data_IF_449145533603
#
_entry.id   IF_449145533603
#
_cell.length_a   1.000
_cell.length_b   1.000
_cell.length_c   1.000
_cell.angle_alpha   90.00
_cell.angle_beta   90.00
_cell.angle_gamma   90.00
#
_symmetry.space_group_name_H-M   'P 1'
#
loop_
_entity.id
_entity.type
_entity.pdbx_description
1 polymer ?
#
# COMPACT_ATOMS: atom_id res chain seq x y z
N UNK A 1 -3.88 10.09 -25.28
CA UNK A 1 -2.85 10.92 -24.60
C UNK A 1 -1.14 9.91 -25.01
N UNK A 2 -0.05 10.70 -25.75
CA UNK A 2 1.07 10.40 -25.84
C UNK A 2 1.40 9.69 -24.43
N UNK A 3 2.14 8.32 -24.24
CA UNK A 3 3.00 7.82 -23.04
C UNK A 3 4.25 9.25 -22.58
N UNK A 4 4.33 9.45 -21.40
CA UNK A 4 5.54 10.21 -20.77
C UNK A 4 6.72 8.93 -21.24
N UNK A 5 7.57 10.19 -21.94
CA UNK A 5 8.94 9.44 -21.86
C UNK A 5 9.40 8.72 -20.97
N UNK A 6 10.24 7.62 -20.55
CA UNK A 6 10.86 6.13 -19.91
C UNK A 6 11.54 7.74 -18.12
N UNK A 7 12.53 8.78 -19.07
CA UNK A 7 13.13 9.20 -17.84
C UNK A 7 12.30 10.27 -17.00
N UNK A 8 10.80 10.94 -17.73
CA UNK A 8 9.85 11.59 -17.00
C UNK A 8 9.02 11.27 -15.69
N UNK A 9 8.59 9.58 -16.76
CA UNK A 9 7.96 8.45 -15.56
C UNK A 9 9.00 8.42 -14.43
N UNK A 10 10.05 8.22 -14.75
CA UNK A 10 10.94 7.56 -13.04
C UNK A 10 11.04 9.00 -12.15
N UNK A 11 11.26 10.35 -13.05
CA UNK A 11 11.44 11.54 -12.06
C UNK A 11 10.16 11.67 -11.30
N UNK A 12 9.18 11.40 -12.12
CA UNK A 12 7.57 11.40 -11.52
C UNK A 12 7.36 10.70 -10.40
N UNK A 13 7.75 8.99 -10.57
CA UNK A 13 7.23 7.98 -9.73
C UNK A 13 8.38 8.63 -8.37
N UNK A 14 9.90 9.31 -8.49
CA UNK A 14 11.04 9.32 -7.65
C UNK A 14 10.15 10.45 -6.69
N UNK A 15 9.77 11.68 -7.55
CA UNK A 15 8.99 12.78 -6.22
C UNK A 15 7.83 12.34 -5.85
N UNK A 16 6.92 10.96 -6.25
CA UNK A 16 6.33 10.78 -5.63
C UNK A 16 6.58 10.21 -3.81
N UNK A 17 7.32 8.75 -4.50
CA UNK A 17 7.83 8.53 -3.40
C UNK A 17 8.33 9.67 -2.37
N UNK A 18 9.21 10.32 -2.89
CA UNK A 18 9.55 11.45 -1.98
C UNK A 18 8.94 12.39 -0.83
N UNK A 19 7.82 13.01 -1.48
CA UNK A 19 6.48 13.53 -1.36
C UNK A 19 6.02 12.47 -0.36
N UNK A 20 5.48 11.29 -0.28
CA UNK A 20 4.74 10.30 0.52
C UNK A 20 6.05 10.12 1.56
N UNK A 21 7.24 10.17 1.22
CA UNK A 21 7.91 10.07 2.67
C UNK A 21 8.15 11.26 3.08
N UNK A 22 7.95 12.63 2.78
CA UNK A 22 8.47 13.59 3.52
C UNK A 22 6.99 14.05 4.51
N UNK A 23 5.94 13.67 3.49
CA UNK A 23 4.54 14.03 4.32
C UNK A 23 4.70 13.03 5.62
N UNK A 24 5.19 12.12 5.57
CA UNK A 24 4.85 11.10 6.71
C UNK A 24 5.78 11.35 7.53
N UNK A 25 7.20 11.58 7.05
CA UNK A 25 8.48 12.30 8.32
C UNK A 25 7.71 13.36 9.00
N UNK A 26 7.34 14.19 8.25
CA UNK A 26 6.25 15.63 8.78
C UNK A 26 5.14 15.43 9.87
N UNK A 27 4.21 14.26 9.74
CA UNK A 27 3.50 13.72 10.72
C UNK A 27 4.29 13.26 11.73
N UNK A 28 5.07 12.50 11.88
CA UNK A 28 5.62 11.59 12.70
C UNK A 28 6.88 12.49 14.11
N UNK A 29 7.58 13.43 13.28
CA UNK A 29 8.49 14.91 13.72
C UNK A 29 7.58 15.65 14.43
N UNK A 30 6.81 15.86 13.92
CA UNK A 30 6.10 17.25 14.53
C UNK A 30 4.75 17.24 15.20
N UNK A 31 4.49 15.44 15.49
CA UNK A 31 3.23 15.03 16.10
C UNK A 31 2.02 16.43 16.40
N UNK A 32 1.34 16.67 15.92
CA UNK A 32 0.69 17.87 15.50
C UNK A 32 -0.57 17.41 16.56
N UNK A 33 -1.05 18.28 17.34
CA UNK A 33 -2.16 18.47 18.03
C UNK A 33 -3.45 18.99 18.05
N UNK A 34 -3.26 19.39 16.71
CA UNK A 34 -4.56 20.89 16.60
C UNK A 34 -5.74 19.66 15.72
N UNK A 35 -5.80 18.57 15.75
CA UNK A 35 -7.06 17.85 15.24
C UNK A 35 -6.38 16.28 15.78
N UNK A 36 -7.72 15.23 16.13
CA UNK A 36 -8.17 14.22 15.93
C UNK A 36 -8.24 13.57 14.92
N UNK A 37 -8.02 14.06 13.63
CA UNK A 37 -8.29 13.74 12.48
C UNK A 37 -9.16 12.85 12.30
N UNK A 38 -10.77 13.05 12.82
CA UNK A 38 -11.75 12.23 12.64
C UNK A 38 -12.83 13.21 12.11
N UNK A 39 -11.78 14.43 11.05
CA UNK A 39 -13.14 15.03 10.35
C UNK A 39 -11.28 15.22 8.89
N UNK A 40 -11.91 15.61 7.88
CA UNK A 40 -10.98 15.74 6.61
C UNK A 40 -10.90 17.47 7.12
N UNK A 41 -9.63 18.01 6.69
CA UNK A 41 -9.37 19.34 6.09
C UNK A 41 -9.90 20.16 7.40
N UNK A 42 -10.46 19.73 8.88
CA UNK A 42 -10.92 20.65 9.75
C UNK A 42 -9.41 21.67 10.56
N UNK A 43 -8.15 21.30 10.28
CA UNK A 43 -7.22 21.67 10.88
C UNK A 43 -6.15 21.99 9.78
N UNK A 44 -5.32 22.67 10.45
CA UNK A 44 -3.76 23.05 9.70
C UNK A 44 -3.20 21.55 9.11
N UNK A 45 -3.57 20.27 10.02
CA UNK A 45 -2.69 19.44 10.19
C UNK A 45 -3.25 18.19 9.14
N UNK A 46 -4.69 17.99 9.55
CA UNK A 46 -5.90 17.21 8.49
C UNK A 46 -5.38 18.24 6.86
N UNK A 47 -5.42 18.94 6.69
CA UNK A 47 -5.16 20.15 5.28
C UNK A 47 -3.51 19.88 5.00
N UNK A 48 -2.86 19.77 5.92
CA UNK A 48 -1.27 19.32 5.27
C UNK A 48 -0.97 18.09 5.12
N UNK A 49 -1.89 16.80 5.52
CA UNK A 49 -1.74 15.39 5.54
C UNK A 49 -2.28 14.84 4.07
N UNK A 50 -3.55 16.07 4.06
CA UNK A 50 -4.39 15.69 3.00
C UNK A 50 -4.10 16.02 1.60
N UNK A 51 -3.56 16.84 1.30
CA UNK A 51 -2.60 17.73 0.07
C UNK A 51 -1.01 16.70 0.42
N UNK A 52 -0.48 16.64 1.32
CA UNK A 52 1.01 16.46 1.14
C UNK A 52 0.81 14.68 0.37
N UNK A 53 -0.53 13.93 0.87
CA UNK A 53 -0.33 12.55 0.36
C UNK A 53 -1.40 12.84 -0.99
N UNK A 54 -2.04 13.16 -1.24
CA UNK A 54 -2.82 13.51 -2.30
C UNK A 54 -2.14 14.26 -3.75
N UNK A 55 -0.93 14.86 -3.34
CA UNK A 55 -0.08 15.05 -4.44
C UNK A 55 0.78 14.51 -5.12
N UNK A 56 1.36 13.47 -4.14
CA UNK A 56 2.03 12.74 -4.93
C UNK A 56 1.01 11.10 -5.64
N UNK A 57 -0.15 11.18 -5.28
CA UNK A 57 -1.06 10.24 -5.58
C UNK A 57 -1.39 10.28 -6.69
N UNK A 58 -1.78 11.95 -7.18
CA UNK A 58 -2.01 12.60 -8.42
C UNK A 58 -0.57 12.16 -9.50
N UNK A 59 0.37 12.45 -8.85
CA UNK A 59 1.99 12.76 -9.49
C UNK A 59 1.94 11.20 -9.92
N UNK A 60 1.69 9.82 -9.22
CA UNK A 60 1.88 8.52 -9.50
C UNK A 60 1.15 8.14 -10.52
N UNK A 61 -0.31 8.62 -10.67
CA UNK A 61 -1.53 7.98 -11.57
C UNK A 61 -0.69 8.95 -13.03
N UNK A 62 -0.63 10.31 -12.83
CA UNK A 62 0.14 10.63 -14.16
C UNK A 62 1.41 9.81 -14.83
N UNK A 63 1.73 9.28 -13.87
CA UNK A 63 3.02 8.35 -14.83
C UNK A 63 2.61 6.99 -14.95
N UNK A 64 1.90 6.77 -14.22
CA UNK A 64 1.44 5.48 -14.29
C UNK A 64 0.30 4.94 -15.70
N UNK A 65 -0.76 6.23 -15.38
CA UNK A 65 -2.19 5.54 -16.31
C UNK A 65 -2.06 5.67 -17.62
N UNK A 66 -1.16 6.28 -18.50
CA UNK A 66 -0.44 6.21 -19.37
C UNK A 66 -0.20 5.39 -20.20
N UNK A 67 0.68 4.32 -19.47
CA UNK A 67 1.34 3.06 -19.64
C UNK A 67 0.64 1.75 -19.22
N UNK A 68 -0.70 1.83 -18.83
CA UNK A 68 -1.70 0.94 -18.24
C UNK A 68 -2.44 0.15 -18.96
N UNK A 69 -3.10 -0.89 -20.09
CA UNK A 69 -3.63 -1.38 -20.67
C UNK A 69 -5.21 -1.28 -20.05
N UNK A 70 -6.23 -0.60 -20.67
CA UNK A 70 -7.70 -0.60 -20.29
C UNK A 70 -7.95 -1.49 -19.23
N UNK A 71 -7.46 -3.11 -19.20
CA UNK A 71 -7.98 -4.08 -18.71
C UNK A 71 -7.37 -3.93 -16.84
N UNK A 72 -5.79 -3.24 -17.21
CA UNK A 72 -5.44 -2.99 -15.70
C UNK A 72 -5.74 -1.75 -15.33
N UNK A 73 -6.49 -1.01 -16.07
CA UNK A 73 -7.46 0.67 -15.60
C UNK A 73 -8.35 0.15 -14.62
N UNK A 74 -9.10 -1.23 -15.33
CA UNK A 74 -10.61 -1.29 -14.97
C UNK A 74 -10.20 -2.31 -13.52
N UNK A 75 -9.11 -2.56 -13.34
CA UNK A 75 -8.93 -3.90 -11.56
C UNK A 75 -8.53 -2.74 -10.52
N UNK A 76 -8.42 -1.35 -11.04
CA UNK A 76 -7.91 -0.29 -9.65
C UNK A 76 -9.24 -0.10 -9.14
N UNK A 77 -10.18 0.59 -9.32
CA UNK A 77 -11.97 0.31 -8.79
C UNK A 77 -12.19 -0.39 -7.94
N UNK A 78 -11.66 -1.81 -8.75
CA UNK A 78 -11.96 -2.88 -7.81
C UNK A 78 -11.10 -3.55 -6.69
N UNK A 79 -10.04 -3.29 -6.74
CA UNK A 79 -8.93 -3.09 -6.17
C UNK A 79 -9.32 -2.44 -4.66
N UNK A 80 -9.57 -1.19 -5.19
CA UNK A 80 -9.84 0.44 -4.04
C UNK A 80 -11.21 -0.37 -3.48
N UNK A 81 -12.42 -0.54 -3.80
CA UNK A 81 -13.70 -1.19 -3.35
C UNK A 81 -13.05 -2.22 -2.35
N UNK A 82 -12.75 -3.54 -2.98
CA UNK A 82 -11.98 -4.38 -2.04
C UNK A 82 -11.34 -4.32 -0.79
N UNK A 83 -10.16 -3.62 -1.26
CA UNK A 83 -9.69 -3.01 0.13
C UNK A 83 -10.58 -2.14 1.15
N UNK A 84 -11.32 -1.37 0.64
CA UNK A 84 -11.75 -0.24 1.62
C UNK A 84 -12.81 -1.42 2.48
N UNK A 85 -14.04 -2.18 1.81
CA UNK A 85 -15.15 -3.17 2.17
C UNK A 85 -14.06 -4.09 3.36
N UNK A 86 -13.14 -4.69 3.05
CA UNK A 86 -12.41 -5.65 3.90
C UNK A 86 -12.73 -4.91 4.94
N UNK A 87 -11.64 -3.68 4.64
CA UNK A 87 -10.62 -3.26 6.00
C UNK A 87 -11.12 -2.40 6.36
N UNK A 88 -12.60 -2.06 6.31
CA UNK A 88 -14.14 -1.66 6.98
C UNK A 88 -14.16 -2.85 8.28
N UNK A 89 -14.95 -3.52 7.02
CA UNK A 89 -15.52 -4.83 8.18
C UNK A 89 -14.33 -5.44 8.87
N UNK A 90 -12.96 -5.73 9.09
CA UNK A 90 -11.47 -5.92 9.86
C UNK A 90 -11.45 -4.88 10.79
N UNK A 91 -11.52 -3.62 10.49
CA UNK A 91 -10.94 -3.13 10.81
C UNK A 91 -11.95 -2.13 12.37
N UNK A 92 -13.09 -2.21 11.71
CA UNK A 92 -14.45 -1.31 12.32
C UNK A 92 -15.91 -2.49 13.09
N UNK A 93 -15.87 -3.19 12.23
CA UNK A 93 -17.22 -4.01 12.29
C UNK A 93 -17.15 -5.43 13.07
N UNK A 94 -16.72 -5.45 14.40
CA UNK A 94 -17.47 -6.21 15.50
C UNK A 94 -16.88 -7.28 15.55
N UNK A 95 -15.57 -7.83 14.42
CA UNK A 95 -14.83 -8.68 14.48
C UNK A 95 -12.69 -8.22 14.92
N UNK A 96 -12.91 -8.79 16.25
CA UNK A 96 -11.61 -9.43 17.03
C UNK A 96 -10.66 -9.45 16.40
N UNK A 97 -10.21 -8.83 15.40
CA UNK A 97 -8.68 -9.63 14.59
C UNK A 97 -8.62 -8.60 14.52
N UNK A 98 -6.57 -8.95 15.26
CA UNK A 98 -5.98 -8.31 14.95
C UNK A 98 -4.86 -8.00 14.42
N UNK A 99 -5.79 -8.05 12.88
CA UNK A 99 -5.51 -8.00 11.27
C UNK A 99 -6.02 -6.53 10.98
N UNK A 100 -6.03 -6.30 9.63
CA UNK A 100 -5.96 -4.99 8.29
C UNK A 100 -6.70 -5.61 7.36
N UNK A 101 -6.25 -6.73 6.69
CA UNK A 101 -6.51 -7.55 5.31
C UNK A 101 -6.70 -6.54 4.24
N UNK A 102 -6.33 -5.26 4.12
CA UNK A 102 -7.06 -3.93 3.31
C UNK A 102 -5.76 -3.47 2.12
N UNK A 103 -5.65 -4.27 1.84
CA UNK A 103 -4.35 -4.36 1.03
C UNK A 103 -4.14 -5.24 -0.14
N UNK A 104 -4.90 -6.27 -0.09
CA UNK A 104 -5.01 -7.35 -1.19
C UNK A 104 -5.05 -6.69 -2.79
N UNK A 105 -5.84 -5.70 -3.08
CA UNK A 105 -6.19 -5.17 -4.10
C UNK A 105 -4.89 -4.09 -4.78
N UNK A 106 -4.69 -3.59 -3.94
CA UNK A 106 -3.40 -2.76 -3.45
C UNK A 106 -2.00 -3.90 -4.32
N UNK A 107 -1.52 -4.92 -3.50
CA UNK A 107 -1.03 -6.26 -3.77
C UNK A 107 -1.04 -6.62 -4.94
N UNK A 108 -2.72 -7.07 -5.50
CA UNK A 108 -2.57 -7.78 -6.71
C UNK A 108 -2.63 -6.99 -7.80
N UNK A 109 -2.71 -5.14 -7.66
CA UNK A 109 -2.20 -4.39 -8.69
C UNK A 109 -0.37 -4.34 -8.75
N UNK A 110 -0.07 -4.15 -8.02
CA UNK A 110 1.04 -3.88 -7.51
C UNK A 110 1.85 -5.37 -8.54
N UNK A 111 1.53 -6.61 -8.30
CA UNK A 111 2.43 -7.89 -8.95
C UNK A 111 1.79 -7.89 -10.65
N UNK A 112 0.74 -7.74 -11.11
CA UNK A 112 0.52 -7.72 -12.08
C UNK A 112 0.64 -6.45 -13.15
N UNK A 113 0.74 -4.65 -12.64
CA UNK A 113 1.07 -4.26 -13.31
C UNK A 113 2.41 -2.90 -12.87
N UNK A 114 3.13 -4.09 -11.43
CA UNK A 114 4.80 -2.90 -11.55
C UNK A 114 4.12 -1.77 -10.31
N UNK A 115 5.58 -1.21 -9.98
CA UNK A 115 5.97 -0.81 -8.67
C UNK A 115 5.02 0.54 -9.24
N UNK A 116 4.81 1.57 -9.95
CA UNK A 116 4.44 2.43 -9.85
C UNK A 116 2.70 2.44 -10.17
N UNK A 117 2.09 1.34 -10.69
CA UNK A 117 0.68 0.84 -10.36
C UNK A 117 0.29 0.77 -8.64
N UNK A 118 1.10 -0.04 -8.36
CA UNK A 118 1.30 -0.73 -7.10
C UNK A 118 1.23 1.12 -6.06
N UNK A 119 1.70 1.64 -6.09
CA UNK A 119 2.36 2.88 -5.48
C UNK A 119 0.87 3.81 -5.90
N UNK A 120 0.82 3.72 -6.62
CA UNK A 120 -1.02 4.96 -7.22
C UNK A 120 -2.18 4.17 -6.45
N UNK A 121 -2.40 2.87 -6.58
CA UNK A 121 -3.26 1.99 -6.27
C UNK A 121 -3.42 2.29 -4.88
N UNK A 122 -2.46 1.87 -4.17
CA UNK A 122 -1.83 2.05 -2.46
C UNK A 122 -2.82 3.61 -2.08
N UNK A 123 -1.61 4.75 -2.29
CA UNK A 123 -2.02 6.31 -2.80
C UNK A 123 -3.51 6.57 -2.57
N UNK A 124 -3.84 5.96 -3.92
CA UNK A 124 -5.56 5.99 -3.88
C UNK A 124 -6.41 5.53 -3.21
N UNK A 125 -6.14 4.48 -2.44
CA UNK A 125 -7.13 3.31 -1.46
C UNK A 125 -6.98 3.96 -0.04
N UNK A 126 -5.99 4.87 -0.17
CA UNK A 126 -6.21 5.77 1.59
C UNK A 126 -6.60 6.95 1.11
N UNK A 127 -6.77 7.53 0.44
CA UNK A 127 -7.41 8.87 0.41
C UNK A 127 -8.93 8.60 -0.38
N UNK A 128 -9.16 7.65 -1.01
CA UNK A 128 -10.46 7.52 -1.02
C UNK A 128 -11.34 7.01 0.18
N UNK A 129 -10.81 6.13 0.83
CA UNK A 129 -10.84 5.76 1.98
C UNK A 129 -11.26 6.43 2.61
N UNK A 130 -9.97 7.66 3.29
CA UNK A 130 -10.13 8.71 3.68
C UNK A 130 -11.17 9.76 3.79
N UNK A 131 -11.48 9.69 2.65
CA UNK A 131 -12.66 10.52 2.56
C UNK A 131 -14.07 10.40 3.40
N UNK A 132 -14.09 9.24 3.69
CA UNK A 132 -15.25 8.89 4.63
C UNK A 132 -14.44 8.22 6.19
N UNK A 133 -13.60 7.76 6.29
CA UNK A 133 -12.64 7.60 7.30
C UNK A 133 -11.58 8.12 7.20
N UNK A 134 -11.24 9.51 7.99
CA UNK A 134 -10.44 10.21 8.14
C UNK A 134 -8.89 10.17 8.84
N UNK A 135 -8.83 8.81 9.68
CA UNK A 135 -7.99 8.46 10.28
C UNK A 135 -7.07 7.83 9.39
N UNK A 136 -7.42 7.06 7.59
CA UNK A 136 -6.63 6.15 6.73
C UNK A 136 -5.63 7.23 6.35
N UNK A 137 -6.24 8.55 5.94
CA UNK A 137 -5.34 9.44 5.30
C UNK A 137 -3.41 9.49 6.08
N UNK A 138 -3.95 9.97 7.41
CA UNK A 138 -2.60 9.34 8.13
C UNK A 138 -1.42 8.37 7.84
N UNK A 139 -1.82 7.29 7.00
CA UNK A 139 -1.73 6.08 6.90
C UNK A 139 -0.96 6.01 5.38
N UNK A 140 -1.55 6.56 4.57
CA UNK A 140 -1.12 7.09 3.26
C UNK A 140 0.29 6.30 2.63
N UNK A 141 0.90 6.91 3.31
CA UNK A 141 2.64 6.41 3.19
C UNK A 141 3.25 4.93 2.97
N UNK A 142 1.86 4.26 4.18
CA UNK A 142 2.09 2.76 4.32
C UNK A 142 1.44 2.19 3.45
N UNK A 143 0.33 2.34 2.88
CA UNK A 143 -0.72 2.00 1.60
C UNK A 143 0.34 2.01 0.48
N UNK A 144 1.19 3.46 0.15
CA UNK A 144 1.90 3.70 -0.86
C UNK A 144 2.96 2.58 -1.02
N UNK A 145 4.07 2.86 0.02
CA UNK A 145 4.98 1.66 0.22
C UNK A 145 4.58 0.46 0.23
N UNK A 146 3.71 0.18 0.44
CA UNK A 146 3.42 -1.81 0.06
C UNK A 146 3.06 -2.16 -1.01
N UNK A 147 2.20 -1.48 -2.10
CA UNK A 147 2.20 -1.48 -3.65
C UNK A 147 3.59 -1.03 -4.15
N UNK A 148 3.99 -0.28 -3.95
CA UNK A 148 5.84 0.23 -4.84
C UNK A 148 6.77 -0.88 -4.23
N UNK A 149 6.96 -1.25 -3.19
CA UNK A 149 7.70 -2.74 -2.67
C UNK A 149 7.41 -3.65 -3.71
N UNK A 150 5.93 -4.08 -3.20
CA UNK A 150 5.29 -5.10 -4.10
C UNK A 150 5.83 -5.38 -5.14
N UNK A 151 5.43 -4.17 -5.84
CA UNK A 151 5.52 -3.90 -7.58
C UNK A 151 6.97 -4.40 -7.82
N UNK A 152 8.11 -4.04 -7.16
CA UNK A 152 9.45 -4.32 -7.37
C UNK A 152 9.72 -5.55 -7.01
N UNK A 153 9.46 -6.34 -6.02
CA UNK A 153 9.61 -7.59 -6.05
C UNK A 153 8.43 -8.35 -6.73
N UNK A 154 7.80 -8.21 -7.41
CA UNK A 154 6.63 -9.13 -8.32
C UNK A 154 7.00 -10.71 -8.96
N UNK A 155 8.18 -10.18 -9.18
CA UNK A 155 8.66 -11.77 -9.60
C UNK A 155 8.53 -12.80 -8.84
N UNK A 156 8.25 -12.73 -7.48
CA UNK A 156 8.53 -13.60 -6.26
C UNK A 156 7.23 -14.25 -7.08
N UNK A 157 6.24 -13.70 -7.27
CA UNK A 157 4.70 -14.29 -7.21
C UNK A 157 5.12 -15.47 -8.49
N UNK A 158 5.71 -15.02 -9.41
CA UNK A 158 6.50 -16.69 -10.42
C UNK A 158 7.04 -17.65 -9.86
N UNK A 159 7.90 -17.09 -8.63
CA UNK A 159 8.78 -18.34 -8.20
C UNK A 159 7.62 -19.25 -7.05
N UNK A 160 8.64 -19.50 -6.19
CA UNK A 160 8.00 -20.68 -5.27
C UNK A 160 7.00 -19.40 -3.55
N UNK A 161 5.79 -20.52 -3.00
CA UNK A 161 5.72 -20.11 -2.71
C UNK A 161 5.58 -19.23 -1.07
N UNK A 162 6.99 -20.11 -0.89
CA UNK A 162 7.50 -19.83 0.69
C UNK A 162 8.61 -18.22 0.38
N UNK A 163 9.10 -17.84 -0.80
CA UNK A 163 9.96 -16.70 -0.93
C UNK A 163 8.43 -15.61 -1.16
N UNK A 164 7.20 -15.46 -1.29
CA UNK A 164 6.16 -15.41 -0.98
C UNK A 164 6.33 -14.56 0.27
N UNK A 165 5.99 -15.73 0.93
CA UNK A 165 5.94 -15.84 2.89
C UNK A 165 6.96 -14.80 3.07
N UNK A 166 8.30 -14.92 3.05
CA UNK A 166 9.30 -14.59 3.07
C UNK A 166 9.08 -12.74 3.07
N UNK A 167 8.71 -12.13 1.54
CA UNK A 167 8.54 -11.51 1.00
C UNK A 167 7.20 -10.61 1.93
N UNK A 168 6.45 -11.08 2.56
CA UNK A 168 4.96 -10.75 3.38
C UNK A 168 5.63 -10.59 4.71
N UNK A 169 6.59 -11.05 5.42
CA UNK A 169 7.43 -11.03 6.60
C UNK A 169 8.15 -9.65 6.59
N UNK A 170 8.92 -9.76 5.25
CA UNK A 170 9.77 -8.19 5.16
C UNK A 170 9.20 -6.78 5.44
N UNK A 171 7.84 -7.14 4.11
CA UNK A 171 7.13 -5.93 3.80
C UNK A 171 6.38 -6.17 4.95
N UNK A 172 5.60 -6.76 6.07
CA UNK A 172 4.99 -6.38 6.64
C UNK A 172 5.42 -6.09 8.09
N UNK A 173 7.21 -6.04 8.22
CA UNK A 173 7.66 -5.82 9.34
C UNK A 173 7.79 -4.05 8.74
N UNK A 174 8.43 -3.87 7.64
CA UNK A 174 8.63 -2.52 6.75
C UNK A 174 6.99 -2.26 6.85
N UNK A 175 5.87 -2.42 7.04
CA UNK A 175 4.74 -1.92 7.57
C UNK A 175 4.44 -1.74 8.57
N UNK A 176 4.52 -2.46 9.53
CA UNK A 176 4.77 -2.21 11.28
C UNK A 176 5.57 -0.45 11.09
N UNK A 177 6.87 -1.10 11.08
CA UNK A 177 7.94 0.08 11.31
C UNK A 177 7.11 1.88 10.80
N UNK A 178 6.68 1.37 9.73
CA UNK A 178 6.05 2.92 9.30
C UNK A 178 4.60 3.04 10.02
N UNK A 179 3.43 1.86 10.18
CA UNK A 179 2.27 2.43 10.88
C UNK A 179 3.12 2.71 12.27
N UNK A 180 3.60 2.05 13.29
CA UNK A 180 3.71 2.12 14.53
C UNK A 180 3.93 3.88 15.12
N UNK A 181 4.47 4.42 14.52
CA UNK A 181 4.98 5.78 14.72
C UNK A 181 3.70 6.86 14.55
N UNK A 182 2.90 6.41 13.80
CA UNK A 182 1.91 7.10 13.37
C UNK A 182 0.68 6.61 14.31
N UNK A 183 0.42 5.28 14.34
CA UNK A 183 -0.75 5.21 15.36
C UNK A 183 -0.16 5.11 16.91
N UNK A 184 0.77 5.33 17.09
CA UNK A 184 1.46 5.71 18.81
C UNK A 184 1.19 7.24 18.88
N UNK A 185 2.21 8.05 17.87
CA UNK A 185 2.22 9.44 18.28
C UNK A 185 0.81 10.46 17.55
N UNK A 186 -0.48 9.75 16.79
CA UNK A 186 -1.20 10.35 16.60
C UNK A 186 -2.29 9.54 17.03
N UNK A 187 -2.66 8.79 17.51
CA UNK A 187 -3.51 7.80 17.93
C UNK A 187 -3.37 7.12 18.93
N UNK A 188 -2.31 7.19 19.63
CA UNK A 188 -2.59 6.81 21.27
C UNK A 188 -2.54 5.42 21.21
N UNK A 189 -2.51 4.45 19.80
CA UNK A 189 -2.38 3.09 20.10
C UNK A 189 -4.09 2.35 19.77
N UNK A 190 -4.84 3.45 19.95
CA UNK A 190 -6.13 3.17 19.94
C UNK A 190 -7.01 2.71 18.58
N UNK A 191 -6.29 3.03 16.98
CA UNK A 191 -5.92 3.22 16.10
C UNK A 191 -7.27 1.87 15.09
N UNK A 192 -7.35 0.69 15.94
CA UNK A 192 -8.18 -0.31 15.35
C UNK A 192 -8.96 -0.71 16.40
N UNK A 193 -9.94 -1.25 16.21
CA UNK A 193 -10.56 -2.25 17.58
C UNK A 193 -10.10 -3.55 17.77
N UNK A 194 -9.28 -4.58 17.13
CA UNK A 194 -9.18 -5.68 16.82
C UNK A 194 -7.65 -5.84 17.20
N UNK A 195 -6.72 -4.27 16.90
CA UNK A 195 -5.36 -4.38 16.97
C UNK A 195 -4.79 -3.39 18.36
N UNK A 196 -6.02 -2.74 18.53
CA UNK A 196 -6.25 -2.10 19.95
C UNK A 196 -6.54 -3.52 21.13
N UNK A 197 -6.97 -4.32 21.06
CA UNK A 197 -7.04 -5.22 21.76
C UNK A 197 -5.83 -6.21 22.21
N UNK A 198 -4.57 -5.92 20.82
CA UNK A 198 -3.57 -6.76 21.34
C UNK A 198 -2.93 -5.49 21.67
N UNK A 199 -2.62 -4.09 21.68
CA UNK A 199 -2.34 -3.14 22.39
C UNK A 199 -2.01 -3.30 24.09
N UNK A 200 -3.70 -3.67 24.06
CA UNK A 200 -3.67 -3.67 25.92
C UNK A 200 -3.53 -5.16 26.27
N UNK A 201 -3.27 -5.77 25.37
CA UNK A 201 -2.79 -7.27 26.05
C UNK A 201 -1.44 -7.43 26.07
N UNK A 202 -0.73 -6.20 25.44
CA UNK A 202 0.84 -6.52 25.78
C UNK A 202 1.18 -5.09 26.85
N UNK A 203 0.16 -4.22 27.24
CA UNK A 203 0.03 -3.01 28.23
C UNK A 203 -0.30 -4.13 29.54
N UNK A 204 -1.03 -5.14 29.60
CA UNK A 204 -1.38 -5.60 30.89
C UNK A 204 -0.28 -7.02 31.29
N UNK A 205 0.79 -7.04 30.25
CA UNK A 205 2.32 -8.02 30.02
C UNK A 205 2.96 -6.88 31.10
N UNK A 206 2.60 -6.10 30.91
CA UNK A 206 3.45 -4.31 32.20
C UNK A 206 4.58 -3.64 30.88
N UNK A 207 4.53 -3.60 29.34
CA UNK A 207 5.28 -3.10 28.31
C UNK A 207 4.14 -1.49 28.81
N UNK A 208 5.25 -1.07 28.67
CA UNK A 208 4.74 0.49 27.97
C UNK A 208 3.63 0.71 26.79
N UNK A 209 2.99 2.00 26.97
CA UNK A 209 1.65 2.10 25.69
C UNK A 209 2.69 2.17 24.43
N UNK A 210 3.63 3.51 24.45
CA UNK A 210 4.25 3.12 23.04
C UNK A 210 5.07 1.51 22.58
N UNK A 211 5.50 1.02 23.75
CA UNK A 211 6.12 -0.05 23.41
C UNK A 211 5.22 -1.35 23.01
N UNK A 212 4.04 -1.29 23.73
CA UNK A 212 2.54 -2.01 23.23
C UNK A 212 2.01 -1.89 22.33
N UNK A 213 1.86 -0.70 21.63
CA UNK A 213 1.78 -0.48 20.29
C UNK A 213 2.78 -0.41 19.02
N UNK A 214 4.02 -0.57 19.14
CA UNK A 214 5.37 -1.08 18.31
C UNK A 214 5.38 -2.79 18.10
N UNK A 215 5.23 -3.38 19.42
CA UNK A 215 4.83 -4.71 19.29
C UNK A 215 3.46 -5.17 18.38
N UNK A 216 2.01 -4.56 19.00
CA UNK A 216 0.87 -4.80 18.21
C UNK A 216 1.75 -4.82 16.77
N UNK A 217 1.94 -3.50 16.12
CA UNK A 217 2.14 -3.34 14.32
C UNK A 217 2.93 -4.40 14.19
N UNK A 218 4.41 -4.90 14.98
CA UNK A 218 5.51 -5.53 14.38
C UNK A 218 5.19 -7.37 14.72
N UNK A 219 3.89 -7.60 15.56
CA UNK A 219 3.00 -8.72 15.17
C UNK A 219 1.97 -8.86 14.27
N UNK A 220 1.08 -7.60 14.13
CA UNK A 220 0.08 -7.79 13.33
C UNK A 220 0.15 -7.80 11.95
N UNK A 221 1.46 -6.53 11.52
CA UNK A 221 1.74 -6.78 10.21
C UNK A 221 2.57 -7.83 9.72
N UNK A 222 3.26 -8.51 10.13
CA UNK A 222 3.52 -9.51 9.18
C UNK A 222 3.18 -10.67 8.90
N UNK A 223 1.86 -10.36 10.19
CA UNK A 223 0.98 -11.66 9.75
C UNK A 223 0.35 -11.39 8.58
N UNK A 224 -0.51 -10.25 8.60
CA UNK A 224 -1.23 -9.43 7.80
C UNK A 224 -0.96 -9.54 6.27
N UNK A 225 0.41 -9.47 6.09
CA UNK A 225 0.99 -9.08 4.90
C UNK A 225 1.45 -10.67 4.13
N UNK A 226 1.80 -11.46 5.49
CA UNK A 226 2.09 -13.46 4.82
C UNK A 226 0.46 -13.85 4.23
N UNK A 227 -0.49 -13.35 4.78
CA UNK A 227 -1.65 -13.54 4.44
C UNK A 227 -2.37 -13.22 3.10
N UNK A 228 -2.05 -12.20 3.43
CA UNK A 228 -2.32 -11.21 1.85
C UNK A 228 -1.61 -11.45 1.14
N UNK A 229 -0.36 -11.72 0.53
CA UNK A 229 0.53 -11.98 -0.20
C UNK A 229 0.46 -13.62 -0.57
N UNK A 230 -0.13 -14.42 0.22
CA UNK A 230 -0.57 -15.93 -0.45
C UNK A 230 -1.80 -16.16 -1.06
N UNK A 231 -2.30 -14.77 -0.32
CA UNK A 231 -4.10 -15.08 -0.62
C UNK A 231 -3.81 -14.32 -2.24
N UNK A 232 -2.71 -13.23 -3.04
CA UNK A 232 -2.44 -13.10 -4.16
C UNK A 232 -1.64 -13.83 -4.74
N UNK A 233 -1.09 -14.80 -4.62
CA UNK A 233 0.04 -15.70 -5.12
C UNK A 233 -1.18 -16.98 -5.15
N UNK A 234 -2.07 -17.25 -4.55
CA UNK A 234 -2.90 -18.16 -5.14
C UNK A 234 -3.62 -17.75 -6.31
N UNK A 235 -4.26 -16.54 -6.34
CA UNK A 235 -4.86 -15.84 -7.08
C UNK A 235 -4.02 -15.85 -8.70
N UNK A 236 -2.96 -15.37 -8.42
CA UNK A 236 -1.81 -14.95 -9.76
C UNK A 236 -1.98 -16.14 -10.23
N UNK A 237 -1.66 -17.08 -9.76
CA UNK A 237 -1.64 -18.85 -9.66
C UNK A 237 -2.50 -19.39 -10.69
N UNK A 238 -3.76 -18.63 -10.42
CA UNK A 238 -5.45 -19.15 -10.77
C UNK A 238 -5.30 -18.71 -12.23
N UNK A 239 -5.26 -17.15 -12.41
CA UNK A 239 -5.07 -16.48 -13.99
C UNK A 239 -4.21 -17.34 -14.95
N UNK A 240 -4.82 -17.52 -15.99
CA UNK A 240 -4.59 -18.07 -17.05
C UNK A 240 -3.07 -17.08 -17.88
N UNK A 241 -2.09 -17.75 -18.41
CA UNK A 241 -0.89 -17.29 -18.91
C UNK A 241 -1.07 -15.76 -19.72
N UNK A 242 -2.06 -16.18 -20.64
CA UNK A 242 -2.92 -14.62 -21.78
C UNK A 242 -3.53 -13.75 -20.64
N UNK A 243 -3.71 -14.25 -19.90
CA UNK A 243 -5.15 -12.89 -19.08
C UNK A 243 -3.57 -12.53 -18.06
N UNK A 244 -2.38 -12.99 -17.67
CA UNK A 244 -1.57 -12.04 -16.90
C UNK A 244 -0.73 -11.40 -17.67
N UNK A 245 -0.55 -11.28 -19.15
CA UNK A 245 -0.14 -10.61 -19.89
C UNK A 245 -0.82 -9.30 -20.65
N UNK A 246 -2.05 -9.56 -20.34
CA UNK A 246 -2.94 -8.39 -20.82
C UNK A 246 -2.84 -7.09 -20.05
N UNK A 247 -2.29 -7.51 -18.27
CA UNK A 247 -2.38 -6.53 -17.54
C UNK A 247 -0.64 -6.22 -16.95
N UNK A 248 0.12 -6.34 -18.28
CA UNK A 248 0.96 -6.14 -17.69
C UNK A 248 1.51 -4.59 -18.72
N UNK A 249 2.11 -3.81 -18.05
CA UNK A 249 2.14 -2.03 -18.71
C UNK A 249 2.69 -2.61 -20.10
N UNK A 250 2.62 -1.88 -21.12
CA UNK A 250 3.57 -1.57 -22.40
C UNK A 250 5.13 -1.44 -21.84
N UNK A 251 5.78 -0.75 -21.63
CA UNK A 251 6.55 -0.74 -21.52
C UNK A 251 7.50 -2.41 -21.22
N UNK A 252 6.85 -3.12 -20.28
CA UNK A 252 7.40 -4.60 -20.26
C UNK A 252 6.86 -5.40 -21.23
N UNK A 253 6.41 -5.21 -22.28
CA UNK A 253 5.96 -6.29 -23.52
C UNK A 253 6.79 -6.10 -24.82
N UNK A 254 7.86 -5.34 -25.09
CA UNK A 254 8.81 -5.26 -26.15
C UNK A 254 9.00 -6.54 -25.92
N UNK A 255 9.55 -7.35 -27.57
CA UNK A 255 9.98 -8.54 -27.62
C UNK A 255 11.69 -8.64 -27.42
N UNK A 256 11.78 -9.53 -26.59
CA UNK A 256 13.55 -10.17 -26.47
C UNK A 256 14.11 -9.94 -28.13
N UNK A 257 14.83 -8.98 -28.08
CA UNK A 257 15.09 -8.75 -29.25
C UNK A 257 15.41 -10.33 -30.21
N UNK A 258 14.71 -10.59 -31.25
CA UNK A 258 15.56 -11.95 -31.82
C UNK A 258 16.39 -11.84 -32.21
N UNK A 259 17.17 -12.55 -31.62
CA UNK A 259 19.00 -13.23 -31.96
C UNK A 259 18.97 -13.64 -33.12
N UNK A 260 19.52 -13.22 -33.87
CA UNK A 260 20.48 -13.21 -35.37
C UNK A 260 19.10 -13.94 -36.65
N UNK A 261 18.90 -13.00 -37.23
CA UNK A 261 19.58 -12.86 -38.75
C UNK A 261 19.96 -14.42 -39.51
N UNK A 262 19.39 -14.50 -40.43
CA UNK A 262 19.45 -14.98 -41.50
C UNK A 262 20.39 -14.36 -42.38
N UNK A 263 22.21 -14.86 -42.49
CA UNK A 263 22.36 -14.61 -43.91
C UNK A 263 23.32 -15.87 -44.55
N UNK A 264 22.86 -16.01 -46.01
CA UNK A 264 23.66 -17.09 -47.17
C UNK A 264 24.94 -17.53 -46.97
#
# INVERSE_FOLDING_TARGET
MRPLSRPVRHALVGTSVLLFVLTWLWLVLSQPEDSDFSTVADSRSTAVALVGFLVPTVLSLIAVVPTLPVRTLSIIPVALVLNIVVGQVVGTMGLPLPLYLDSFGTVLVAVLAGPAAGLATGGLSSLVWGAFNPTIICFAAGYAMTGFVVGLVRGLWRSSWWKVVIAGLVVGLLSGLVSAPVANFIFGGTAGTGTGLLVSAYEALGFSGTTAVFLQSWTSDPVDKVIIFMLVFVVYRALPQKTRRTFAPAADSAPAADGTTVTV
#
